data_IF_017654992861
#
_entry.id   IF_017654992861
#
_cell.length_a   1.000
_cell.length_b   1.000
_cell.length_c   1.000
_cell.angle_alpha   90.00
_cell.angle_beta   90.00
_cell.angle_gamma   90.00
#
_symmetry.space_group_name_H-M   'P 1'
#
loop_
_entity.id
_entity.type
_entity.pdbx_description
1 polymer ?
#
# COMPACT_ATOMS: atom_id res chain seq x y z
N UNK A 1 -12.91 -30.20 -15.90
CA UNK A 1 -11.93 -29.55 -14.97
C UNK A 1 -11.74 -28.36 -15.20
N UNK A 2 -12.10 -27.04 -14.67
CA UNK A 2 -11.35 -25.79 -14.33
C UNK A 2 -9.25 -25.68 -13.83
N UNK A 3 -8.93 -26.41 -14.90
CA UNK A 3 -7.43 -26.10 -14.62
C UNK A 3 -7.47 -24.92 -14.22
N UNK A 4 -6.23 -24.53 -12.94
CA UNK A 4 -5.80 -23.31 -12.59
C UNK A 4 -4.28 -23.19 -13.10
N UNK A 5 -3.47 -22.10 -13.19
CA UNK A 5 -2.71 -21.81 -13.62
C UNK A 5 -1.50 -22.16 -12.67
N UNK A 6 -0.04 -22.93 -12.77
CA UNK A 6 0.80 -23.23 -11.91
C UNK A 6 1.21 -22.30 -10.84
N UNK A 7 1.26 -21.35 -11.34
CA UNK A 7 1.45 -20.36 -9.99
C UNK A 7 0.38 -20.25 -9.29
N UNK A 8 -1.00 -20.65 -9.66
CA UNK A 8 -2.06 -20.39 -8.38
C UNK A 8 -1.78 -21.17 -7.07
N UNK A 9 -1.14 -22.84 -7.27
CA UNK A 9 -0.71 -23.49 -6.54
C UNK A 9 0.21 -22.90 -5.87
N UNK A 10 1.48 -22.44 -6.61
CA UNK A 10 2.91 -21.58 -5.83
C UNK A 10 1.85 -20.29 -4.44
N UNK A 11 1.04 -19.87 -5.33
CA UNK A 11 0.63 -18.94 -4.39
C UNK A 11 -0.21 -19.28 -2.81
N UNK A 12 -0.81 -20.34 -2.98
CA UNK A 12 -1.25 -21.10 -2.13
C UNK A 12 -0.32 -22.02 -0.90
N UNK A 13 0.96 -22.41 -1.64
CA UNK A 13 1.92 -22.92 -0.65
C UNK A 13 2.56 -21.75 -0.12
N UNK A 14 2.76 -20.91 -0.81
CA UNK A 14 3.37 -19.51 -0.18
C UNK A 14 2.67 -18.86 1.14
N UNK A 15 1.29 -18.71 0.67
CA UNK A 15 0.62 -18.41 2.06
C UNK A 15 0.57 -19.27 3.22
N UNK A 16 0.26 -20.98 2.79
CA UNK A 16 -0.16 -22.24 4.14
C UNK A 16 1.63 -21.99 4.43
N UNK A 17 2.76 -22.06 3.96
CA UNK A 17 4.10 -22.42 4.44
C UNK A 17 4.65 -20.80 5.32
N UNK A 18 3.90 -19.69 4.73
CA UNK A 18 4.03 -18.32 5.73
C UNK A 18 3.53 -18.39 7.12
N UNK A 19 2.09 -18.86 6.90
CA UNK A 19 1.14 -18.99 7.65
C UNK A 19 1.52 -20.08 9.02
N UNK A 20 2.24 -21.38 8.87
CA UNK A 20 3.03 -22.23 9.56
C UNK A 20 4.08 -21.81 10.30
N UNK A 21 4.96 -21.28 9.90
CA UNK A 21 5.58 -20.62 9.75
C UNK A 21 5.22 -19.77 11.27
N UNK A 22 4.71 -18.81 10.68
CA UNK A 22 4.17 -17.45 12.10
C UNK A 22 3.43 -18.25 13.17
N UNK A 23 2.50 -19.65 13.05
CA UNK A 23 2.28 -20.27 13.88
C UNK A 23 3.51 -21.00 14.66
N UNK A 24 4.30 -21.00 14.01
CA UNK A 24 5.85 -21.80 14.86
C UNK A 24 6.37 -20.72 15.52
N UNK A 25 6.35 -19.05 15.38
CA UNK A 25 7.19 -18.52 16.02
C UNK A 25 8.51 -18.57 14.66
N UNK A 26 8.54 -19.22 13.85
CA UNK A 26 10.11 -18.84 13.26
C UNK A 26 10.89 -17.82 12.27
N UNK A 27 11.17 -17.17 13.47
CA UNK A 27 11.37 -15.81 13.18
C UNK A 27 12.46 -15.30 12.00
N UNK A 28 13.02 -16.09 11.80
CA UNK A 28 14.16 -16.13 10.87
C UNK A 28 13.31 -15.99 9.40
N UNK A 29 12.39 -16.90 8.87
CA UNK A 29 11.49 -16.52 8.04
C UNK A 29 9.93 -15.53 8.07
N UNK A 30 9.55 -15.38 9.42
CA UNK A 30 8.56 -14.33 9.47
C UNK A 30 8.69 -13.34 9.55
N UNK A 31 10.01 -12.54 9.56
CA UNK A 31 10.59 -11.49 9.46
C UNK A 31 10.24 -11.30 7.72
N UNK A 32 9.99 -11.85 6.89
CA UNK A 32 9.56 -11.95 5.55
C UNK A 32 8.35 -12.17 5.31
N UNK A 33 6.93 -12.48 6.57
CA UNK A 33 5.94 -12.33 6.32
C UNK A 33 5.28 -11.54 5.22
N UNK A 34 5.15 -10.61 5.51
CA UNK A 34 4.40 -9.09 4.64
C UNK A 34 4.42 -9.30 3.29
N UNK A 35 6.09 -9.18 2.48
CA UNK A 35 6.06 -9.60 1.44
C UNK A 35 6.33 -10.34 0.60
N UNK A 36 6.01 -11.89 1.48
CA UNK A 36 5.49 -13.19 1.33
C UNK A 36 4.25 -13.73 0.97
N UNK A 37 3.33 -12.66 1.79
CA UNK A 37 1.63 -13.53 2.13
C UNK A 37 1.15 -12.42 0.96
N UNK A 38 1.96 -11.00 0.44
CA UNK A 38 0.72 -9.88 -0.43
C UNK A 38 1.93 -11.05 -1.93
N UNK A 39 2.62 -11.44 -2.03
CA UNK A 39 3.21 -11.94 -3.53
C UNK A 39 2.17 -13.65 -3.24
N UNK A 40 2.00 -14.44 -2.44
CA UNK A 40 1.30 -15.61 -2.47
C UNK A 40 -0.15 -15.10 -3.01
N UNK A 41 -0.60 -14.13 -1.92
CA UNK A 41 -2.19 -13.50 -2.22
C UNK A 41 -2.31 -13.18 -4.00
N UNK A 42 -1.35 -12.61 -4.77
CA UNK A 42 -1.02 -11.98 -6.14
C UNK A 42 -1.28 -13.35 -6.90
N UNK A 43 -0.39 -14.16 -6.87
CA UNK A 43 -0.39 -15.35 -7.39
C UNK A 43 -2.00 -15.85 -7.53
N UNK A 44 -2.28 -16.28 -6.06
CA UNK A 44 -3.54 -17.01 -5.61
C UNK A 44 -4.72 -16.07 -6.58
N UNK A 45 -4.96 -15.34 -6.53
CA UNK A 45 -6.02 -14.07 -6.76
C UNK A 45 -6.28 -14.02 -8.66
N UNK A 46 -4.51 -13.57 -8.48
CA UNK A 46 -4.67 -13.45 -10.29
C UNK A 46 -4.42 -15.16 -10.55
N UNK A 47 -4.65 -16.27 -10.28
CA UNK A 47 -5.10 -17.39 -10.94
C UNK A 47 -6.21 -17.61 -10.33
N UNK A 48 -7.06 -17.30 -9.14
CA UNK A 48 -8.55 -17.15 -9.72
C UNK A 48 -8.59 -16.07 -10.79
N UNK A 49 -7.83 -15.13 -11.20
CA UNK A 49 -8.63 -14.65 -12.40
C UNK A 49 -8.54 -14.75 -13.90
N UNK A 50 -7.31 -15.88 -13.88
CA UNK A 50 -6.66 -16.04 -15.00
C UNK A 50 -7.61 -16.15 -16.10
N UNK A 51 -8.69 -16.61 -16.19
CA UNK A 51 -9.47 -16.56 -17.31
C UNK A 51 -10.59 -15.88 -17.64
N UNK A 52 -10.15 -14.04 -17.12
CA UNK A 52 -11.08 -13.30 -16.88
C UNK A 52 -9.84 -12.28 -17.23
N UNK A 53 -10.97 -10.90 -17.85
CA UNK A 53 -10.39 -9.73 -18.10
C UNK A 53 -9.63 -9.08 -17.10
N UNK A 54 -9.32 -9.77 -15.67
CA UNK A 54 -8.82 -8.70 -14.66
C UNK A 54 -7.52 -9.12 -13.73
N UNK A 55 -7.21 -10.44 -14.90
CA UNK A 55 -5.96 -10.70 -14.54
C UNK A 55 -4.70 -9.75 -14.80
N UNK A 56 -3.64 -9.31 -13.84
CA UNK A 56 -2.90 -8.76 -14.47
C UNK A 56 -1.66 -9.19 -14.78
N UNK A 57 -1.27 -10.39 -14.56
CA UNK A 57 -0.69 -11.12 -15.22
C UNK A 57 0.01 -11.63 -16.52
N UNK A 58 -1.72 -11.43 -17.05
CA UNK A 58 -1.85 -11.75 -18.51
C UNK A 58 -1.84 -10.73 -19.20
N UNK A 59 -2.75 -9.52 -18.66
CA UNK A 59 -2.37 -8.22 -19.19
C UNK A 59 -1.18 -7.47 -19.00
N UNK A 60 -0.15 -8.19 -18.62
CA UNK A 60 1.21 -7.78 -18.26
C UNK A 60 1.07 -6.11 -17.29
N UNK A 61 0.03 -6.15 -16.76
CA UNK A 61 -0.13 -4.91 -15.62
C UNK A 61 0.73 -4.99 -14.63
N UNK A 62 1.01 -6.27 -14.17
CA UNK A 62 1.68 -6.36 -12.45
C UNK A 62 2.85 -5.76 -12.08
N UNK A 63 3.79 -5.38 -13.07
CA UNK A 63 4.72 -4.55 -13.63
C UNK A 63 4.43 -3.15 -12.89
N UNK A 64 3.84 -2.64 -14.25
CA UNK A 64 3.37 -1.10 -14.04
C UNK A 64 2.86 -0.76 -12.73
N UNK A 65 2.06 -1.56 -12.16
CA UNK A 65 1.34 -1.42 -10.96
C UNK A 65 2.30 -1.74 -9.21
N UNK A 66 3.33 -2.50 -9.65
CA UNK A 66 3.79 -2.62 -8.86
C UNK A 66 5.20 -1.63 -8.46
N UNK A 67 5.14 -0.96 -9.64
CA UNK A 67 6.25 0.05 -9.72
C UNK A 67 5.35 1.49 -9.29
N UNK A 68 4.11 1.36 -9.64
CA UNK A 68 3.36 2.82 -8.96
C UNK A 68 3.05 2.14 -7.99
N UNK A 69 3.24 1.26 -7.23
CA UNK A 69 2.80 0.33 -5.35
C UNK A 69 3.75 1.03 -5.02
N UNK A 70 5.33 1.01 -5.20
CA UNK A 70 6.14 1.37 -4.52
C UNK A 70 6.22 2.79 -4.59
N UNK A 71 5.90 3.70 -5.60
CA UNK A 71 6.12 4.98 -5.34
C UNK A 71 5.19 5.75 -4.09
N UNK A 72 4.17 5.44 -4.61
CA UNK A 72 3.04 5.59 -3.86
C UNK A 72 3.14 5.48 -2.58
N UNK A 73 3.70 4.18 -2.15
CA UNK A 73 4.03 3.62 -0.50
C UNK A 73 5.08 4.61 -0.23
N UNK A 74 5.79 5.06 -0.84
CA UNK A 74 7.17 5.75 -0.58
C UNK A 74 6.66 6.99 -0.01
N UNK A 75 5.67 7.97 -0.90
CA UNK A 75 4.92 9.14 -0.74
C UNK A 75 4.45 9.20 0.92
N UNK A 76 3.39 7.55 0.88
CA UNK A 76 3.30 7.49 2.49
C UNK A 76 4.36 7.39 3.62
N UNK A 77 5.21 6.77 3.35
CA UNK A 77 6.29 6.92 3.95
C UNK A 77 6.92 7.99 4.34
N UNK A 78 7.14 9.27 3.14
CA UNK A 78 7.46 9.97 3.45
C UNK A 78 6.25 11.08 4.41
N UNK A 79 4.91 10.89 4.30
CA UNK A 79 4.18 11.44 5.19
C UNK A 79 4.70 10.79 7.01
N UNK A 80 4.90 9.46 6.61
CA UNK A 80 4.78 9.01 7.88
C UNK A 80 5.63 9.53 9.22
N UNK A 81 7.02 10.35 8.55
CA UNK A 81 7.78 11.27 9.10
C UNK A 81 7.38 12.33 9.68
N UNK A 82 6.24 12.76 8.81
CA UNK A 82 5.52 14.12 10.11
C UNK A 82 4.53 13.58 10.88
N UNK A 83 3.85 12.35 10.83
CA UNK A 83 2.77 11.88 11.56
C UNK A 83 2.83 10.95 12.38
N UNK A 84 4.05 10.06 12.22
CA UNK A 84 4.14 9.07 13.56
C UNK A 84 2.85 7.94 13.19
N UNK A 85 2.59 7.78 12.26
CA UNK A 85 1.07 6.67 12.22
C UNK A 85 1.49 5.09 12.62
N UNK A 86 2.45 4.43 11.59
CA UNK A 86 3.24 3.57 12.00
C UNK A 86 4.89 3.60 12.15
N UNK A 87 5.27 2.45 13.17
CA UNK A 87 6.59 2.12 13.13
C UNK A 87 6.79 0.77 12.94
N UNK A 88 7.93 0.48 12.20
CA UNK A 88 8.10 -1.04 11.47
C UNK A 88 8.90 -1.95 12.75
N UNK A 89 8.34 -2.62 13.55
CA UNK A 89 8.84 -3.52 14.70
C UNK A 89 9.36 -4.80 13.85
N UNK A 90 10.38 -5.68 14.52
CA UNK A 90 10.96 -6.87 13.91
C UNK A 90 11.79 -7.02 12.72
N UNK A 91 12.40 -5.70 12.54
CA UNK A 91 13.24 -5.51 10.97
C UNK A 91 14.55 -6.25 11.22
N UNK A 92 15.05 -6.74 10.41
CA UNK A 92 16.42 -6.96 9.63
C UNK A 92 17.58 -5.37 10.19
N UNK A 93 18.86 -5.80 10.80
CA UNK A 93 19.40 -4.70 11.07
C UNK A 93 20.28 -4.07 9.75
N UNK A 94 20.41 -4.99 8.91
CA UNK A 94 21.09 -4.90 7.56
C UNK A 94 20.29 -3.53 6.81
N UNK A 95 20.77 -2.85 6.76
CA UNK A 95 20.19 -1.31 5.48
C UNK A 95 19.71 -2.46 4.40
N UNK A 96 20.28 -2.43 3.46
CA UNK A 96 20.27 -2.79 2.36
C UNK A 96 18.95 -4.01 2.18
N UNK A 97 19.36 -4.74 2.75
CA UNK A 97 18.32 -6.12 3.19
C UNK A 97 17.24 -5.69 3.71
N UNK A 98 16.71 -4.50 4.47
CA UNK A 98 16.06 -3.95 4.79
C UNK A 98 15.32 -3.00 3.73
N UNK A 99 15.79 -2.26 3.26
CA UNK A 99 15.13 -1.82 1.85
C UNK A 99 14.50 -2.67 0.55
N UNK A 100 15.64 -3.78 0.66
CA UNK A 100 15.26 -5.16 -0.19
C UNK A 100 13.59 -5.59 0.34
N UNK A 101 13.61 -5.68 1.41
CA UNK A 101 11.91 -6.19 1.81
C UNK A 101 11.24 -5.06 1.87
N UNK A 102 11.13 -4.03 2.06
CA UNK A 102 10.38 -2.73 1.64
C UNK A 102 9.94 -2.49 0.53
N UNK A 103 10.98 -2.60 -0.70
CA UNK A 103 10.50 -2.27 -1.82
C UNK A 103 9.70 -3.68 -2.61
N UNK A 104 9.81 -5.03 -2.02
CA UNK A 104 9.56 -5.62 -2.14
C UNK A 104 7.86 -6.10 -1.69
N UNK A 105 7.78 -5.28 -0.30
CA UNK A 105 6.58 -5.34 0.30
C UNK A 105 5.73 -4.35 -0.69
N UNK A 106 6.32 -3.32 -0.69
CA UNK A 106 5.65 -1.92 -1.22
C UNK A 106 4.66 -2.30 -2.39
N UNK A 107 5.79 -3.24 -3.74
CA UNK A 107 5.70 -3.48 -4.56
C UNK A 107 4.31 -4.36 -5.02
N UNK A 108 3.81 -5.05 -4.07
CA UNK A 108 2.89 -6.14 -4.07
C UNK A 108 1.74 -5.50 -3.38
N UNK A 109 1.51 -4.69 -2.86
CA UNK A 109 0.31 -4.04 -1.73
C UNK A 109 -0.98 -3.60 -3.21
N UNK A 110 -0.44 -2.44 -3.74
CA UNK A 110 -1.45 -2.39 -4.79
C UNK A 110 -2.26 -3.33 -6.08
N UNK A 111 -1.21 -4.15 -6.34
CA UNK A 111 -1.62 -5.74 -6.97
C UNK A 111 -2.40 -6.42 -6.06
N UNK A 112 -2.04 -6.70 -5.17
CA UNK A 112 -2.84 -7.61 -4.54
C UNK A 112 -4.21 -6.94 -3.95
N UNK A 113 -4.55 -5.86 -3.68
CA UNK A 113 -5.78 -5.12 -3.67
C UNK A 113 -6.55 -4.85 -4.63
N UNK A 114 -5.69 -4.58 -5.93
CA UNK A 114 -6.69 -4.79 -7.35
C UNK A 114 -7.29 -6.31 -7.18
N UNK A 115 -6.42 -7.01 -7.56
CA UNK A 115 -7.05 -8.78 -7.42
C UNK A 115 -7.66 -9.32 -6.69
N UNK A 116 -7.51 -8.48 -5.10
CA UNK A 116 -8.76 -8.98 -4.33
C UNK A 116 -10.64 -8.18 -4.49
N UNK A 117 -10.04 -6.62 -5.06
CA UNK A 117 -11.24 -6.19 -5.76
C UNK A 117 -11.99 -6.46 -7.01
N UNK A 118 -11.16 -7.60 -7.78
CA UNK A 118 -11.51 -8.23 -9.06
C UNK A 118 -12.26 -9.45 -8.79
N UNK A 119 -11.64 -10.14 -7.58
CA UNK A 119 -12.56 -11.42 -7.11
C UNK A 119 -13.79 -10.72 -6.71
N UNK A 120 -14.00 -9.73 -5.78
CA UNK A 120 -14.66 -8.96 -4.79
C UNK A 120 -16.25 -8.86 -6.01
N UNK A 121 -15.90 -8.51 -7.18
CA UNK A 121 -16.75 -7.91 -8.51
C UNK A 121 -17.27 -9.43 -9.11
N UNK A 122 -16.18 -10.62 -9.21
CA UNK A 122 -17.07 -11.97 -9.32
C UNK A 122 -18.35 -12.38 -8.51
N UNK A 123 -18.45 -12.02 -7.54
CA UNK A 123 -18.98 -12.55 -6.35
C UNK A 123 -20.63 -11.72 -6.05
N UNK A 124 -20.69 -10.16 -6.35
CA UNK A 124 -21.57 -9.04 -6.23
C UNK A 124 -22.18 -9.26 -7.10
N UNK A 125 -23.55 -8.97 -6.95
CA UNK A 125 -24.71 -8.89 -8.30
C UNK A 125 -24.20 -7.52 -8.83
N UNK A 126 -24.15 -7.49 -9.89
CA UNK A 126 -24.43 -6.49 -11.03
C UNK A 126 -25.10 -5.26 -10.60
N UNK A 127 -24.56 -4.72 -9.88
CA UNK A 127 -25.40 -3.44 -9.53
C UNK A 127 -25.36 -2.26 -11.14
N UNK A 128 -26.77 -2.45 -11.79
CA UNK A 128 -26.84 -1.68 -12.75
C UNK A 128 -26.82 0.04 -12.04
N UNK A 129 -25.72 0.13 -12.56
CA UNK A 129 -25.65 2.18 -12.48
C UNK A 129 -25.52 2.55 -13.75
N UNK A 130 -25.85 3.97 -13.67
CA UNK A 130 -25.69 4.54 -14.86
C UNK A 130 -24.55 5.18 -14.98
N UNK A 131 -23.64 4.53 -15.98
CA UNK A 131 -22.06 5.07 -16.40
C UNK A 131 -22.13 6.55 -16.59
N UNK A 132 -21.66 7.01 -15.15
CA UNK A 132 -21.24 8.76 -15.40
C UNK A 132 -19.90 8.88 -16.34
N UNK A 133 -20.15 9.70 -17.24
CA UNK A 133 -18.94 10.06 -18.72
C UNK A 133 -18.26 11.06 -17.46
N UNK A 134 -17.11 11.27 -17.09
CA UNK A 134 -16.37 12.14 -16.62
C UNK A 134 -15.49 13.10 -17.53
N UNK A 135 -15.73 14.43 -17.81
CA UNK A 135 -14.42 14.58 -19.10
C UNK A 135 -12.96 14.51 -18.51
N UNK A 136 -12.31 14.54 -19.50
CA UNK A 136 -10.58 14.61 -19.42
C UNK A 136 -10.33 15.95 -18.24
N UNK A 137 -11.03 17.23 -18.56
CA UNK A 137 -10.77 18.20 -17.72
C UNK A 137 -11.54 17.63 -16.44
N UNK A 138 -12.42 17.39 -15.97
CA UNK A 138 -12.49 16.63 -14.72
C UNK A 138 -11.43 15.94 -13.75
N UNK A 139 -11.40 14.92 -14.94
CA UNK A 139 -10.31 13.95 -13.93
C UNK A 139 -8.74 14.44 -13.63
N UNK A 140 -8.32 15.36 -14.75
CA UNK A 140 -6.87 16.69 -14.46
C UNK A 140 -7.37 17.32 -13.37
N UNK A 141 -8.53 17.56 -13.29
CA UNK A 141 -8.61 19.18 -12.07
C UNK A 141 -8.91 18.80 -10.47
N UNK A 142 -9.41 17.09 -10.68
CA UNK A 142 -9.53 16.31 -9.19
C UNK A 142 -8.25 15.72 -9.42
N UNK A 143 -7.25 15.36 -10.27
CA UNK A 143 -5.82 15.10 -9.53
C UNK A 143 -5.01 16.17 -9.32
N UNK A 144 -5.30 17.44 -9.76
CA UNK A 144 -4.75 18.91 -9.41
C UNK A 144 -4.77 18.90 -7.97
N UNK A 145 -6.34 18.79 -7.59
CA UNK A 145 -6.87 18.93 -6.19
C UNK A 145 -6.28 18.08 -5.66
N UNK A 146 -6.26 16.85 -5.91
CA UNK A 146 -5.52 15.77 -4.70
C UNK A 146 -4.05 15.93 -4.69
N UNK A 147 -3.51 16.74 -5.94
CA UNK A 147 -2.06 16.88 -5.50
C UNK A 147 -1.96 17.75 -4.37
N UNK A 148 -2.85 19.37 -5.03
CA UNK A 148 -2.76 20.30 -4.00
C UNK A 148 -3.14 20.12 -2.35
N UNK A 149 -4.47 18.60 -2.13
CA UNK A 149 -4.54 18.45 -0.83
C UNK A 149 -3.40 17.42 0.00
N UNK A 150 -2.83 17.01 -1.32
CA UNK A 150 -1.42 16.04 -0.97
C UNK A 150 -0.66 17.00 -0.17
N UNK A 151 -0.17 18.07 -0.67
CA UNK A 151 0.80 18.95 -0.45
C UNK A 151 0.66 20.22 1.11
N UNK A 152 -0.81 19.82 0.78
CA UNK A 152 -1.49 20.94 1.54
C UNK A 152 -0.90 21.02 3.60
N UNK A 153 -0.72 19.12 3.77
CA UNK A 153 -0.86 19.26 5.14
C UNK A 153 0.74 19.13 5.43
N UNK A 154 1.93 19.33 4.36
CA UNK A 154 2.96 19.40 4.74
C UNK A 154 3.60 20.35 5.15
N UNK A 155 3.52 21.51 4.30
CA UNK A 155 3.40 22.98 4.41
C UNK A 155 3.51 23.37 5.92
N UNK A 156 2.36 23.49 6.57
CA UNK A 156 2.06 23.90 7.93
C UNK A 156 3.51 22.72 9.03
N UNK A 157 3.47 21.53 9.29
CA UNK A 157 3.71 20.28 9.78
C UNK A 157 5.17 20.47 9.64
N UNK A 158 6.01 21.15 8.48
CA UNK A 158 7.30 21.18 7.97
C UNK A 158 8.08 22.48 8.58
N UNK A 159 6.38 23.60 8.68
CA UNK A 159 7.10 25.18 9.56
C UNK A 159 7.16 24.93 11.09
N UNK A 160 6.32 23.99 11.53
CA UNK A 160 6.18 23.71 13.16
C UNK A 160 7.02 22.95 13.61
N UNK A 161 8.33 22.03 13.16
CA UNK A 161 9.07 21.09 13.29
C UNK A 161 10.39 21.93 13.22
N UNK A 162 10.49 23.18 12.62
CA UNK A 162 11.87 23.61 12.45
C UNK A 162 12.01 24.70 13.70
N UNK A 163 10.81 25.18 14.54
CA UNK A 163 10.69 26.44 15.11
C UNK A 163 10.98 27.59 14.67
N UNK A 164 10.31 27.66 12.96
CA UNK A 164 10.35 29.21 12.09
C UNK A 164 8.50 29.41 12.29
N UNK A 165 8.49 29.71 13.08
CA UNK A 165 6.90 30.32 13.09
C UNK A 165 6.04 30.29 12.17
N UNK A 166 5.34 29.26 12.57
CA UNK A 166 3.68 28.86 12.11
C UNK A 166 3.03 29.67 13.14
N UNK A 167 2.55 30.83 13.24
CA UNK A 167 1.25 31.67 14.19
C UNK A 167 0.04 30.63 14.14
N UNK A 168 -0.03 29.54 15.81
CA UNK A 168 -1.09 28.83 15.94
C UNK A 168 -2.13 29.13 15.43
N UNK A 169 -2.77 30.34 14.97
CA UNK A 169 -4.11 30.94 15.02
C UNK A 169 -4.16 30.66 13.61
N UNK A 170 -3.29 30.78 12.69
CA UNK A 170 -3.26 30.06 11.20
C UNK A 170 -3.98 28.68 10.91
N UNK A 171 -3.22 27.69 11.75
CA UNK A 171 -2.98 26.63 11.86
C UNK A 171 -4.32 25.61 12.56
N UNK A 172 -6.00 26.63 13.12
CA UNK A 172 -6.18 26.19 14.14
C UNK A 172 -6.61 24.71 13.54
N UNK A 173 -6.89 24.42 12.21
CA UNK A 173 -7.88 23.06 11.95
C UNK A 173 -6.98 22.07 12.17
N UNK A 174 -5.22 22.57 12.25
CA UNK A 174 -3.91 21.50 12.61
C UNK A 174 -3.35 21.28 14.14
N UNK A 175 -4.59 21.73 14.74
CA UNK A 175 -3.89 21.63 16.41
C UNK A 175 -4.48 20.71 16.81
N UNK A 176 -5.64 19.51 16.02
CA UNK A 176 -5.89 18.18 16.52
C UNK A 176 -4.73 17.49 16.16
N UNK A 177 -3.65 17.52 15.35
CA UNK A 177 -2.61 16.64 15.11
C UNK A 177 -1.92 17.28 15.84
N UNK A 178 -1.59 18.17 16.70
CA UNK A 178 -0.35 18.70 17.57
C UNK A 178 -0.45 17.65 19.05
N UNK A 179 -1.52 17.23 19.23
CA UNK A 179 -2.09 16.07 20.31
C UNK A 179 -1.71 14.94 20.15
N UNK A 180 -1.40 14.13 19.03
CA UNK A 180 -0.95 12.66 18.84
C UNK A 180 0.47 12.59 19.26
N UNK A 181 0.23 11.74 20.43
CA UNK A 181 1.29 11.83 21.69
C UNK A 181 2.61 10.91 21.53
N UNK A 182 2.93 10.73 20.00
CA UNK A 182 3.95 10.54 19.85
C UNK A 182 5.24 11.24 18.98
N UNK A 183 4.75 12.46 18.48
CA UNK A 183 5.51 13.48 18.21
C UNK A 183 6.91 14.28 19.31
N UNK A 184 6.86 13.95 20.58
CA UNK A 184 7.58 14.55 21.30
C UNK A 184 8.57 13.35 21.53
N UNK A 185 9.02 12.16 21.21
CA UNK A 185 10.00 11.08 20.88
C UNK A 185 10.74 10.91 19.67
N UNK A 186 11.02 11.96 18.85
CA UNK A 186 11.76 12.13 17.69
C UNK A 186 12.99 13.33 17.48
N UNK A 187 12.62 13.67 18.53
CA UNK A 187 14.31 14.61 18.87
C UNK A 187 15.06 14.28 19.92
N UNK A 188 14.93 12.92 20.45
CA UNK A 188 16.37 12.26 21.29
C UNK A 188 17.46 11.57 20.54
#
# INVERSE_FOLDING_TARGET
MKSYPFYFYTGILLILFMQICLLLDIRIVTIWATPTLWTGLILLTDGILAKTNRSLIKNKALLKLALISVLCWWMFEWFNIFFSNWHYQGLLQTLHIRYFGYIWAFATIFPGVLLVYGIILTIMPKILYKQFHLTSSFLVASFIIGIFFLFMPIIPFSMYYVNRAADPDLFIWLQWSANTFYSEFTAG
#
